data_IF_658815642008
#
_entry.id   IF_658815642008
#
_cell.length_a   1.000
_cell.length_b   1.000
_cell.length_c   1.000
_cell.angle_alpha   90.00
_cell.angle_beta   90.00
_cell.angle_gamma   90.00
#
_symmetry.space_group_name_H-M   'P 1'
#
loop_
_entity.id
_entity.type
_entity.pdbx_description
1 polymer ?
#
# COMPACT_ATOMS: atom_id res chain seq x y z
N UNK A 1 5.81 42.44 -85.11
CA UNK A 1 5.17 43.44 -83.61
C UNK A 1 3.85 43.34 -84.06
N UNK A 2 2.83 42.28 -82.73
CA UNK A 2 1.40 41.96 -82.83
C UNK A 2 1.24 41.16 -82.82
N UNK A 3 2.32 39.66 -82.76
CA UNK A 3 1.86 38.71 -82.22
C UNK A 3 0.73 38.22 -80.84
N UNK A 4 -0.56 38.29 -80.84
CA UNK A 4 -1.41 38.09 -80.25
C UNK A 4 -1.20 36.41 -80.03
N UNK A 5 -0.88 36.09 -78.92
CA UNK A 5 -0.78 34.54 -78.32
C UNK A 5 -2.09 34.36 -77.16
N UNK A 6 -2.76 34.04 -77.06
CA UNK A 6 -4.17 33.32 -76.42
C UNK A 6 -4.08 31.99 -75.96
N UNK A 7 -2.77 31.72 -76.17
CA UNK A 7 -2.16 30.35 -75.16
C UNK A 7 -1.44 30.61 -73.82
N UNK A 8 -1.71 31.71 -73.55
CA UNK A 8 -0.28 32.09 -72.62
C UNK A 8 -1.62 32.92 -71.87
N UNK A 9 -2.18 31.94 -70.54
CA UNK A 9 -3.37 32.49 -69.75
C UNK A 9 -2.40 32.65 -68.21
N UNK A 10 -2.87 33.56 -67.48
CA UNK A 10 -2.44 34.00 -65.88
C UNK A 10 -3.45 32.97 -65.06
N UNK A 11 -3.38 32.02 -64.31
CA UNK A 11 -3.91 31.95 -62.83
C UNK A 11 -3.29 32.09 -61.85
N UNK A 12 -4.75 32.46 -61.23
CA UNK A 12 -4.31 33.36 -60.07
C UNK A 12 -4.81 32.11 -58.99
N UNK A 13 -4.54 32.54 -58.03
CA UNK A 13 -5.23 31.74 -56.50
C UNK A 13 -5.18 32.75 -55.09
N UNK A 14 -6.42 32.36 -54.18
CA UNK A 14 -6.18 33.22 -53.14
C UNK A 14 -5.24 31.85 -52.12
N UNK A 15 -4.35 31.95 -51.16
CA UNK A 15 -3.67 31.32 -50.16
C UNK A 15 -5.06 30.87 -49.33
N UNK A 16 -5.08 29.24 -49.28
CA UNK A 16 -5.78 28.86 -47.99
C UNK A 16 -5.34 28.62 -46.75
N UNK A 17 -6.38 28.45 -45.67
CA UNK A 17 -5.59 28.23 -44.49
C UNK A 17 -5.95 26.93 -43.63
N UNK A 18 -4.96 26.03 -42.84
CA UNK A 18 -5.69 24.81 -42.13
C UNK A 18 -5.17 24.81 -40.58
N UNK A 19 -6.54 24.72 -39.23
CA UNK A 19 -6.35 24.71 -38.46
C UNK A 19 -7.43 24.83 -37.30
N UNK A 20 -7.48 24.39 -36.19
CA UNK A 20 -8.39 24.61 -35.48
C UNK A 20 -8.10 24.57 -33.56
N UNK A 21 -7.95 23.31 -33.57
CA UNK A 21 -8.22 22.84 -31.99
C UNK A 21 -7.82 21.36 -31.59
N UNK A 22 -7.08 21.50 -30.43
CA UNK A 22 -6.47 20.62 -29.52
C UNK A 22 -7.04 20.67 -28.18
N UNK A 23 -7.69 19.55 -27.63
CA UNK A 23 -8.91 18.86 -26.54
C UNK A 23 -8.26 18.15 -25.58
N UNK A 24 -8.51 18.38 -24.55
CA UNK A 24 -9.04 17.46 -23.32
C UNK A 24 -10.46 17.18 -23.59
N UNK A 25 -10.46 15.45 -24.27
CA UNK A 25 -10.98 15.11 -24.06
C UNK A 25 -11.97 13.84 -22.70
N UNK A 26 -12.33 14.60 -21.72
CA UNK A 26 -12.59 13.89 -20.56
C UNK A 26 -13.59 12.62 -20.54
N UNK A 27 -14.68 12.91 -21.30
CA UNK A 27 -15.15 11.45 -21.01
C UNK A 27 -14.60 10.36 -21.70
N UNK A 28 -13.98 10.86 -23.19
CA UNK A 28 -13.23 9.60 -24.10
C UNK A 28 -14.34 9.07 -24.99
N UNK A 29 -15.51 9.98 -25.37
CA UNK A 29 -15.94 9.91 -26.49
C UNK A 29 -15.62 10.25 -28.01
N UNK A 30 -14.25 11.16 -28.14
CA UNK A 30 -14.03 11.51 -29.08
C UNK A 30 -14.10 12.75 -29.87
N UNK A 31 -15.40 13.28 -29.16
CA UNK A 31 -15.78 14.90 -29.62
C UNK A 31 -15.74 15.40 -28.77
N UNK A 32 -15.49 16.53 -29.08
CA UNK A 32 -15.55 18.38 -28.27
C UNK A 32 -16.23 18.82 -27.81
N UNK A 33 -16.20 18.61 -26.86
CA UNK A 33 -17.98 18.79 -25.84
C UNK A 33 -17.65 20.09 -24.69
N UNK A 34 -18.26 20.61 -24.99
CA UNK A 34 -19.15 22.05 -23.84
C UNK A 34 -18.45 21.25 -22.60
N UNK A 35 -17.30 21.41 -22.10
CA UNK A 35 -16.33 20.81 -20.95
C UNK A 35 -14.67 20.49 -21.22
N UNK A 36 -14.77 20.33 -22.45
CA UNK A 36 -13.19 20.09 -22.70
C UNK A 36 -12.57 21.15 -22.44
N UNK A 37 -11.16 20.52 -21.72
CA UNK A 37 -10.59 21.72 -22.21
C UNK A 37 -9.16 22.04 -22.87
N UNK A 38 -8.83 22.98 -23.44
CA UNK A 38 -8.11 23.00 -24.67
C UNK A 38 -6.30 22.67 -24.09
N UNK A 39 -5.86 22.00 -24.92
CA UNK A 39 -4.61 21.44 -24.48
C UNK A 39 -3.26 21.94 -25.20
N UNK A 40 -2.44 23.40 -24.63
CA UNK A 40 -1.80 24.15 -24.71
C UNK A 40 -0.35 23.70 -24.93
N UNK A 41 0.85 23.74 -25.80
CA UNK A 41 2.23 23.34 -26.18
C UNK A 41 2.05 22.15 -27.23
N UNK A 42 1.16 21.43 -27.82
CA UNK A 42 1.20 20.62 -28.24
C UNK A 42 1.67 21.10 -29.83
N UNK A 43 2.91 19.91 -30.16
CA UNK A 43 3.35 19.95 -31.26
C UNK A 43 2.65 19.99 -32.47
N UNK A 44 2.85 20.55 -33.45
CA UNK A 44 2.06 20.03 -34.68
C UNK A 44 2.52 20.67 -35.90
N UNK A 45 3.11 19.25 -36.96
CA UNK A 45 3.07 19.32 -37.75
C UNK A 45 2.41 19.21 -39.27
N UNK A 46 2.62 19.88 -40.08
CA UNK A 46 2.23 19.71 -41.52
C UNK A 46 3.34 19.10 -42.38
N UNK A 47 2.32 18.30 -42.90
CA UNK A 47 3.13 17.31 -44.40
C UNK A 47 2.04 17.91 -46.02
N UNK A 48 2.91 18.18 -47.03
CA UNK A 48 2.24 18.73 -48.24
C UNK A 48 2.66 17.28 -49.00
N UNK A 49 1.78 16.39 -49.52
CA UNK A 49 2.20 15.57 -50.46
C UNK A 49 3.19 14.38 -49.81
N UNK A 50 3.34 13.91 -48.57
CA UNK A 50 3.81 13.40 -47.62
C UNK A 50 5.25 13.78 -46.87
N UNK A 51 5.46 14.91 -47.16
CA UNK A 51 6.71 15.37 -46.86
C UNK A 51 6.24 16.99 -45.58
N UNK A 52 6.84 16.75 -44.86
CA UNK A 52 6.85 17.69 -43.46
C UNK A 52 7.52 19.35 -44.49
N UNK A 53 6.45 20.18 -43.78
CA UNK A 53 6.90 21.36 -44.25
C UNK A 53 6.81 22.70 -43.45
N UNK A 54 6.09 22.21 -42.22
CA UNK A 54 6.08 23.21 -41.23
C UNK A 54 6.04 22.50 -39.81
N UNK A 55 6.19 23.65 -38.71
CA UNK A 55 5.71 22.87 -37.46
C UNK A 55 5.07 24.34 -36.86
N UNK A 56 3.93 24.25 -35.90
CA UNK A 56 3.74 25.01 -34.80
C UNK A 56 3.79 24.36 -33.79
N UNK A 57 3.29 25.27 -32.56
CA UNK A 57 3.00 24.39 -31.21
C UNK A 57 1.04 25.34 -30.47
N UNK A 58 0.30 24.54 -30.35
CA UNK A 58 -0.68 24.70 -30.07
C UNK A 58 -0.95 25.83 -29.23
N UNK A 59 -1.78 27.28 -28.93
CA UNK A 59 -1.42 27.83 -27.82
C UNK A 59 -1.97 27.88 -26.49
N UNK A 60 -2.61 28.66 -25.72
CA UNK A 60 -2.55 28.82 -24.50
C UNK A 60 -4.41 28.65 -24.37
N UNK A 61 -4.33 28.86 -25.50
CA UNK A 61 -6.32 28.23 -26.19
C UNK A 61 -6.24 26.70 -26.88
N UNK A 62 -5.32 26.42 -26.58
CA UNK A 62 -5.38 25.27 -27.44
C UNK A 62 -5.28 25.00 -29.13
N UNK A 63 -5.46 26.17 -29.48
CA UNK A 63 -5.15 26.60 -30.88
C UNK A 63 -4.31 26.74 -31.89
N UNK A 64 -4.07 26.16 -33.16
CA UNK A 64 -3.02 26.20 -34.01
C UNK A 64 -3.81 26.88 -35.34
N UNK A 65 -2.48 26.66 -36.39
CA UNK A 65 -3.50 27.35 -37.69
C UNK A 65 -2.09 27.34 -38.70
N UNK A 66 -1.80 26.73 -39.72
CA UNK A 66 -1.14 27.12 -41.32
C UNK A 66 -1.53 28.10 -42.38
N UNK A 67 -0.88 29.04 -42.25
CA UNK A 67 -1.55 30.26 -43.09
C UNK A 67 -0.67 29.90 -44.57
N UNK A 68 -1.08 30.53 -45.53
CA UNK A 68 -0.79 30.73 -47.06
C UNK A 68 -0.09 29.51 -48.16
N UNK A 69 -1.28 28.62 -47.76
CA UNK A 69 -1.07 27.17 -48.19
C UNK A 69 -1.56 27.53 -49.74
N UNK A 70 -0.81 26.44 -50.50
CA UNK A 70 -1.59 26.22 -51.97
C UNK A 70 -2.26 25.29 -52.20
N UNK A 71 -3.74 25.93 -52.71
CA UNK A 71 -5.11 25.41 -52.80
C UNK A 71 -4.47 24.65 -53.93
N UNK A 72 -5.52 23.41 -54.02
CA UNK A 72 -5.57 22.64 -55.62
C UNK A 72 -5.20 21.40 -55.42
N UNK A 73 -5.97 20.25 -56.27
CA UNK A 73 -5.84 18.59 -55.95
C UNK A 73 -4.09 17.95 -56.08
N UNK A 74 -3.32 19.16 -56.73
CA UNK A 74 -1.78 18.81 -56.70
C UNK A 74 -0.96 18.70 -55.24
N UNK A 75 -1.75 19.36 -54.12
CA UNK A 75 -1.01 19.88 -52.59
C UNK A 75 -2.30 18.94 -52.12
N UNK A 76 -1.50 17.68 -51.72
CA UNK A 76 -2.39 16.56 -50.42
C UNK A 76 -1.60 17.21 -49.22
N UNK A 77 -2.38 17.97 -48.44
CA UNK A 77 -1.74 18.05 -47.05
C UNK A 77 -2.72 17.14 -46.15
N UNK A 78 -1.83 16.86 -44.93
CA UNK A 78 -2.23 15.78 -43.70
C UNK A 78 -1.19 17.05 -42.40
N UNK A 79 -1.83 16.55 -41.22
CA UNK A 79 -1.40 17.58 -39.99
C UNK A 79 -0.95 16.49 -39.11
N UNK A 80 -0.02 16.08 -38.06
CA UNK A 80 0.57 15.26 -37.07
C UNK A 80 0.32 15.63 -36.28
N UNK A 81 -0.56 15.60 -34.93
CA UNK A 81 0.09 15.96 -33.78
C UNK A 81 0.82 14.95 -32.89
N UNK A 82 1.86 15.30 -31.63
CA UNK A 82 2.50 15.06 -30.95
C UNK A 82 1.45 14.65 -30.16
N UNK A 83 1.39 13.69 -29.56
CA UNK A 83 1.03 13.37 -28.30
C UNK A 83 1.68 13.08 -27.14
N UNK A 84 0.46 14.72 -26.48
CA UNK A 84 1.11 15.13 -25.27
C UNK A 84 1.99 13.97 -24.05
N UNK A 85 2.57 14.64 -23.46
CA UNK A 85 3.31 13.95 -22.18
C UNK A 85 2.04 13.28 -21.29
N UNK A 86 1.95 12.33 -20.33
CA UNK A 86 0.67 11.65 -19.88
C UNK A 86 -0.56 12.21 -20.11
N UNK A 87 -0.74 12.37 -21.14
CA UNK A 87 -2.56 12.16 -22.26
C UNK A 87 -2.23 10.50 -23.06
N UNK A 88 -2.89 10.21 -23.54
CA UNK A 88 -3.40 9.39 -24.16
C UNK A 88 -4.37 9.88 -25.07
N UNK A 89 -3.97 9.01 -26.55
CA UNK A 89 -5.09 9.70 -28.02
C UNK A 89 -6.54 9.29 -27.73
N UNK A 90 -7.73 10.13 -28.14
CA UNK A 90 -9.12 9.34 -28.05
C UNK A 90 -9.31 8.53 -29.12
N UNK A 91 -10.59 8.28 -29.31
CA UNK A 91 -10.99 7.85 -30.71
C UNK A 91 -11.03 8.67 -32.05
N UNK A 92 -10.52 8.58 -32.89
CA UNK A 92 -10.70 9.60 -34.47
C UNK A 92 -11.98 9.52 -34.99
N UNK A 93 -12.39 10.22 -35.91
CA UNK A 93 -13.46 10.27 -36.82
C UNK A 93 -14.33 10.09 -36.44
N UNK A 94 -15.04 10.65 -34.80
CA UNK A 94 -16.53 9.84 -33.90
C UNK A 94 -17.10 11.06 -34.31
N UNK A 95 -18.37 10.91 -34.87
CA UNK A 95 -19.23 12.26 -34.74
C UNK A 95 -19.46 13.35 -35.81
N UNK A 96 -19.39 14.54 -35.65
CA UNK A 96 -19.34 15.49 -36.62
C UNK A 96 -17.75 15.89 -36.88
N UNK A 97 -17.83 16.41 -37.92
CA UNK A 97 -16.23 16.42 -38.62
C UNK A 97 -15.80 17.61 -38.18
N UNK A 98 -16.34 18.83 -37.81
CA UNK A 98 -15.88 19.88 -36.75
C UNK A 98 -15.76 20.47 -35.67
N UNK A 99 -16.07 18.92 -34.98
CA UNK A 99 -16.23 18.66 -33.71
C UNK A 99 -15.60 17.47 -33.05
N UNK A 100 -15.03 16.65 -34.14
CA UNK A 100 -14.33 15.24 -33.25
C UNK A 100 -12.72 15.26 -33.61
N UNK A 101 -11.78 14.23 -33.21
CA UNK A 101 -10.86 13.99 -33.11
C UNK A 101 -10.65 13.64 -34.32
N UNK A 102 -9.26 14.22 -35.33
CA UNK A 102 -8.86 13.74 -36.69
C UNK A 102 -7.85 12.46 -36.31
N UNK A 103 -7.12 12.98 -35.54
CA UNK A 103 -5.55 12.59 -35.33
C UNK A 103 -5.65 10.94 -35.03
N UNK A 104 -5.15 10.03 -35.75
CA UNK A 104 -4.97 8.67 -35.61
C UNK A 104 -4.53 8.09 -34.12
N UNK A 105 -5.04 7.27 -33.64
CA UNK A 105 -4.45 6.96 -32.07
C UNK A 105 -3.56 6.46 -32.15
N UNK A 106 -2.55 6.28 -33.40
CA UNK A 106 -1.44 5.57 -32.81
C UNK A 106 -0.19 6.20 -33.61
N UNK A 107 -0.91 6.99 -35.07
CA UNK A 107 0.37 7.87 -36.07
C UNK A 107 0.32 9.07 -34.96
N UNK A 108 -1.29 9.83 -34.75
CA UNK A 108 -1.34 10.96 -34.73
C UNK A 108 -1.22 11.93 -35.79
N UNK A 109 -1.77 11.18 -37.30
CA UNK A 109 -2.03 11.95 -38.22
C UNK A 109 -2.76 12.16 -38.75
N UNK A 110 -3.63 12.57 -38.86
CA UNK A 110 -4.83 13.41 -39.47
C UNK A 110 -5.34 12.33 -40.70
N UNK A 111 -6.49 12.40 -41.60
CA UNK A 111 -7.38 11.75 -42.69
C UNK A 111 -5.86 13.17 -43.50
N UNK A 112 -5.81 12.68 -45.65
CA UNK A 112 -4.82 13.70 -46.10
C UNK A 112 -6.77 14.41 -46.86
N UNK A 113 -6.18 16.08 -46.70
CA UNK A 113 -7.03 16.77 -47.69
C UNK A 113 -6.72 17.98 -48.11
N UNK A 114 -7.64 18.62 -49.61
CA UNK A 114 -6.77 19.19 -50.40
C UNK A 114 -7.48 20.34 -50.37
N UNK A 115 -7.23 21.59 -50.34
CA UNK A 115 -7.99 22.78 -50.04
C UNK A 115 -8.15 23.36 -50.99
N UNK A 116 -9.46 24.51 -50.78
CA UNK A 116 -9.65 24.95 -52.03
C UNK A 116 -9.51 26.13 -52.01
N UNK A 117 -9.28 27.35 -53.27
CA UNK A 117 -8.79 28.81 -53.07
C UNK A 117 -9.36 29.79 -52.20
N UNK A 118 -8.46 29.93 -51.29
CA UNK A 118 -9.13 30.85 -50.39
C UNK A 118 -9.71 30.08 -49.15
N UNK A 119 -9.68 29.07 -48.53
CA UNK A 119 -10.43 28.11 -47.81
C UNK A 119 -9.72 28.40 -46.60
N UNK A 120 -10.94 28.17 -45.64
CA UNK A 120 -10.19 28.35 -44.37
C UNK A 120 -10.85 27.17 -43.59
N UNK A 121 -10.09 26.02 -43.49
CA UNK A 121 -10.14 24.38 -43.29
C UNK A 121 -10.31 24.82 -41.65
N UNK A 122 -11.33 24.57 -40.96
CA UNK A 122 -11.04 24.72 -39.03
C UNK A 122 -12.12 23.21 -38.25
N UNK A 123 -11.33 21.89 -39.60
CA UNK A 123 -12.36 20.61 -39.60
C UNK A 123 -11.10 19.56 -39.46
N UNK A 124 -9.98 20.05 -38.58
CA UNK A 124 -8.83 19.23 -38.52
C UNK A 124 -8.94 19.64 -36.53
N UNK A 125 -9.00 18.39 -35.84
CA UNK A 125 -8.65 18.40 -34.52
C UNK A 125 -8.01 17.49 -33.63
N UNK A 126 -7.43 17.33 -32.45
CA UNK A 126 -7.05 16.58 -31.93
C UNK A 126 -7.60 16.47 -30.75
N UNK A 127 -8.31 15.33 -29.97
CA UNK A 127 -8.34 14.94 -28.84
C UNK A 127 -7.89 14.42 -28.17
N UNK A 128 -7.73 14.35 -27.11
CA UNK A 128 -6.08 13.71 -25.84
C UNK A 128 -7.23 13.68 -24.69
N UNK A 129 -6.81 12.76 -23.73
CA UNK A 129 -7.42 12.16 -22.39
C UNK A 129 -5.81 11.95 -21.09
N UNK A 130 -6.39 12.49 -19.97
CA UNK A 130 -5.35 11.97 -19.00
C UNK A 130 -5.80 10.88 -18.40
N UNK A 131 -4.97 9.71 -18.79
CA UNK A 131 -5.73 8.04 -18.02
C UNK A 131 -5.26 8.30 -16.69
N UNK A 132 -6.34 7.97 -15.87
CA UNK A 132 -6.89 7.92 -13.99
C UNK A 132 -5.65 7.16 -13.52
N UNK A 133 -5.22 6.87 -12.60
CA UNK A 133 -4.65 6.69 -11.67
C UNK A 133 -5.45 5.84 -10.58
N UNK A 134 -4.41 4.61 -10.21
CA UNK A 134 -5.24 3.82 -8.84
C UNK A 134 -4.55 3.38 -7.96
N UNK A 135 -4.53 2.94 -6.61
CA UNK A 135 -3.88 2.59 -6.01
C UNK A 135 -4.41 1.65 -4.69
N UNK A 136 -3.94 0.62 -4.01
CA UNK A 136 -4.53 -0.26 -3.56
C UNK A 136 -3.05 -1.42 -2.75
N UNK A 137 -4.03 -2.27 -2.30
CA UNK A 137 -3.18 -3.75 -1.83
C UNK A 137 -3.58 -4.60 -0.85
N UNK A 138 -3.26 -4.53 0.44
CA UNK A 138 -3.19 -5.52 1.39
C UNK A 138 -3.26 -5.14 2.53
N UNK A 139 -4.05 -5.80 3.68
CA UNK A 139 -3.84 -5.62 5.15
C UNK A 139 -3.33 -7.26 5.55
N UNK A 140 -2.77 -7.56 6.60
CA UNK A 140 -2.03 -8.51 6.66
C UNK A 140 -2.21 -8.72 8.15
N UNK A 141 -2.02 -9.84 8.97
CA UNK A 141 -1.76 -10.57 10.13
C UNK A 141 -0.45 -10.73 9.95
N UNK A 142 0.66 -10.03 10.66
CA UNK A 142 1.69 -10.26 11.23
C UNK A 142 1.55 -11.50 11.66
N UNK A 143 2.42 -13.05 12.09
CA UNK A 143 2.28 -13.45 12.33
C UNK A 143 3.82 -13.71 13.60
N UNK A 144 4.87 -13.16 13.04
CA UNK A 144 5.82 -12.80 13.60
C UNK A 144 6.39 -11.53 14.09
N UNK A 145 5.81 -10.66 13.61
CA UNK A 145 6.00 -9.29 13.99
C UNK A 145 6.94 -8.61 13.74
N UNK A 146 7.73 -9.00 12.60
CA UNK A 146 8.82 -8.68 11.87
C UNK A 146 8.76 -7.40 10.93
N UNK A 147 7.25 -7.12 10.69
CA UNK A 147 6.75 -5.64 9.85
C UNK A 147 6.55 -5.93 8.10
N UNK A 148 6.98 -7.54 8.04
CA UNK A 148 7.00 -7.54 6.73
C UNK A 148 5.58 -8.92 6.00
N UNK A 149 5.16 -9.09 5.07
CA UNK A 149 4.48 -9.83 4.58
C UNK A 149 5.31 -11.13 4.40
N UNK A 150 4.99 -12.44 5.11
CA UNK A 150 5.76 -13.68 4.77
C UNK A 150 5.02 -14.84 4.34
N UNK A 151 5.28 -15.73 4.17
CA UNK A 151 4.44 -16.95 3.79
C UNK A 151 3.87 -17.72 5.26
N UNK A 152 2.60 -17.50 5.58
CA UNK A 152 2.00 -18.31 6.52
C UNK A 152 1.18 -17.00 7.28
N UNK A 153 1.34 -15.92 6.83
CA UNK A 153 0.39 -14.24 7.06
C UNK A 153 -0.45 -14.54 6.46
N UNK A 154 -1.95 -14.05 7.25
CA UNK A 154 -3.36 -14.28 6.75
C UNK A 154 -4.04 -12.79 6.77
N UNK A 155 -4.65 -12.88 5.52
CA UNK A 155 -5.53 -11.55 5.21
C UNK A 155 -6.35 -10.91 6.41
N UNK A 156 -6.29 -9.59 6.58
CA UNK A 156 -7.52 -9.01 7.02
C UNK A 156 -8.40 -8.26 6.52
N UNK A 157 -9.82 -9.28 6.99
CA UNK A 157 -11.00 -8.41 6.12
C UNK A 157 -11.52 -7.58 7.25
N UNK A 158 -12.70 -6.42 6.69
CA UNK A 158 -13.24 -5.31 7.02
C UNK A 158 -12.27 -4.48 7.52
N UNK A 159 -11.40 -4.20 7.31
CA UNK A 159 -10.22 -2.88 7.93
C UNK A 159 -10.93 -1.51 7.33
N UNK A 160 -11.39 -0.80 7.63
CA UNK A 160 -11.56 0.80 7.07
C UNK A 160 -10.43 1.56 6.71
N UNK A 161 -10.68 2.07 5.48
CA UNK A 161 -8.84 2.31 4.76
C UNK A 161 -9.80 3.41 4.18
N UNK A 162 -9.07 4.82 4.42
CA UNK A 162 -9.51 6.34 4.41
C UNK A 162 -8.31 6.79 3.10
N UNK A 163 -9.05 7.38 1.85
CA UNK A 163 -8.08 7.91 1.02
C UNK A 163 -7.98 9.24 1.61
N UNK A 164 -6.48 9.78 1.74
CA UNK A 164 -6.37 11.09 1.98
C UNK A 164 -5.94 11.76 0.48
N UNK A 165 -6.45 12.77 -0.16
CA UNK A 165 -5.48 13.61 -1.04
C UNK A 165 -5.20 15.26 -0.42
N UNK A 166 -3.74 15.30 -0.69
CA UNK A 166 -3.32 16.89 -0.30
C UNK A 166 -3.72 16.85 1.04
N UNK A 167 -3.72 15.50 1.93
CA UNK A 167 -4.13 15.85 3.15
C UNK A 167 -5.25 15.68 3.46
N UNK A 168 -6.21 15.82 2.42
CA UNK A 168 -7.81 15.59 2.74
C UNK A 168 -8.56 14.23 2.84
N UNK A 169 -9.58 14.18 3.89
CA UNK A 169 -10.12 12.15 3.80
C UNK A 169 -11.12 12.84 2.65
N UNK A 170 -11.17 11.92 1.27
CA UNK A 170 -11.63 12.02 0.01
C UNK A 170 -12.19 10.63 -0.04
N UNK A 171 -12.12 9.82 -0.08
CA UNK A 171 -12.88 8.67 0.06
C UNK A 171 -12.43 7.29 0.86
N UNK A 172 -13.25 6.15 1.27
CA UNK A 172 -13.38 5.73 2.09
C UNK A 172 -13.76 4.49 1.69
N UNK A 173 -12.88 3.31 1.57
CA UNK A 173 -13.22 1.56 1.30
C UNK A 173 -13.11 0.79 2.38
N UNK A 174 -13.02 -0.84 2.89
CA UNK A 174 -12.88 -1.29 3.37
C UNK A 174 -12.21 -2.89 2.89
N UNK A 175 -11.30 -3.25 3.38
CA UNK A 175 -10.80 -4.79 2.74
C UNK A 175 -11.36 -5.49 2.67
N UNK A 176 -11.31 -6.31 1.59
CA UNK A 176 -12.42 -7.35 1.03
C UNK A 176 -12.00 -8.83 2.19
N UNK A 177 -12.55 -10.25 1.61
CA UNK A 177 -12.09 -11.74 2.35
C UNK A 177 -11.09 -11.95 2.23
N UNK A 178 -9.86 -11.31 0.71
CA UNK A 178 -8.70 -11.49 0.78
C UNK A 178 -7.71 -10.65 1.62
N UNK A 179 -7.89 -10.07 2.14
CA UNK A 179 -7.31 -8.40 2.94
C UNK A 179 -7.08 -7.14 1.54
N UNK A 180 -8.10 -7.31 0.85
CA UNK A 180 -7.51 -6.43 -0.35
C UNK A 180 -8.34 -5.31 -0.29
N UNK A 181 -7.51 -3.98 -0.94
CA UNK A 181 -8.64 -2.99 -0.84
C UNK A 181 -8.03 -1.75 -2.08
N UNK A 182 -8.85 -0.96 -2.79
CA UNK A 182 -8.53 -0.18 -3.96
C UNK A 182 -9.38 1.07 -4.14
N UNK A 183 -8.86 1.75 -4.98
CA UNK A 183 -8.89 3.07 -5.11
C UNK A 183 -8.62 3.65 -6.60
N UNK A 184 -9.91 3.97 -7.47
CA UNK A 184 -9.70 3.82 -8.83
C UNK A 184 -10.35 5.20 -9.28
N UNK A 185 -9.58 5.56 -10.52
CA UNK A 185 -10.71 7.06 -10.80
C UNK A 185 -9.68 7.73 -10.21
N UNK A 186 -8.08 8.03 -9.79
CA UNK A 186 -7.37 9.18 -8.95
C UNK A 186 -6.59 10.01 -9.97
N UNK A 187 -7.26 11.30 -9.98
CA UNK A 187 -5.96 12.45 -10.93
C UNK A 187 -4.34 12.27 -10.39
N UNK A 188 -3.91 11.83 -12.04
CA UNK A 188 -2.60 11.91 -11.59
C UNK A 188 -1.92 12.57 -11.64
N UNK A 189 -0.92 13.02 -11.76
CA UNK A 189 0.37 14.13 -11.52
C UNK A 189 1.09 14.82 -10.09
N UNK A 190 2.26 15.69 -10.00
CA UNK A 190 2.85 15.87 -8.93
C UNK A 190 1.93 17.20 -8.42
N UNK A 191 0.53 17.44 -8.80
CA UNK A 191 -0.05 18.58 -8.29
C UNK A 191 -1.07 17.87 -6.43
N UNK A 192 -1.30 16.57 -7.15
CA UNK A 192 -1.89 15.55 -6.04
C UNK A 192 -1.01 14.53 -5.82
N UNK A 193 -1.32 14.46 -4.39
CA UNK A 193 -0.13 13.83 -3.32
C UNK A 193 -1.38 12.89 -2.65
N UNK A 194 -1.33 11.88 -2.52
CA UNK A 194 -1.87 10.78 -1.82
C UNK A 194 -1.53 9.55 -0.97
N UNK A 195 -2.17 9.58 0.24
CA UNK A 195 -1.50 8.77 1.52
C UNK A 195 -3.26 7.58 1.70
N UNK A 196 -2.70 6.67 2.20
CA UNK A 196 -4.05 5.97 2.84
C UNK A 196 -3.85 5.87 4.04
N UNK A 197 -4.71 5.72 5.12
CA UNK A 197 -5.33 5.36 6.42
C UNK A 197 -5.90 4.53 7.00
N UNK A 198 -5.36 3.68 7.60
CA UNK A 198 -6.16 1.89 8.16
C UNK A 198 -6.32 2.50 10.20
N UNK A 199 -7.63 2.29 9.89
CA UNK A 199 -8.34 1.96 11.29
C UNK A 199 -8.07 0.58 11.80
N UNK A 200 -6.89 0.54 12.88
CA UNK A 200 -6.82 -0.54 13.32
C UNK A 200 -7.46 -1.08 14.08
N UNK A 201 -7.61 -2.38 13.12
CA UNK A 201 -8.92 -4.05 13.90
C UNK A 201 -8.57 -3.83 15.34
N UNK A 202 -9.86 -4.02 15.65
CA UNK A 202 -10.09 -4.31 17.72
C UNK A 202 -9.58 -6.12 17.51
N UNK A 203 -8.36 -5.55 18.61
CA UNK A 203 -7.45 -6.47 19.07
C UNK A 203 -6.29 -6.64 18.76
N UNK A 204 -6.22 -6.09 17.56
CA UNK A 204 -5.08 -6.00 17.08
C UNK A 204 -3.68 -4.93 17.45
N UNK A 205 -2.55 -4.38 17.74
CA UNK A 205 -1.63 -4.15 17.36
C UNK A 205 -0.69 -3.74 16.38
N UNK A 206 -0.26 -2.19 15.86
CA UNK A 206 0.67 -2.26 14.09
C UNK A 206 1.80 -2.65 14.62
N UNK A 207 1.79 -3.34 13.70
CA UNK A 207 3.73 -3.61 13.10
C UNK A 207 4.21 -3.18 13.38
N UNK A 208 5.89 -3.11 12.98
CA UNK A 208 6.86 -2.13 12.38
C UNK A 208 6.35 -1.75 10.75
N UNK A 209 6.84 -0.13 10.73
CA UNK A 209 6.47 0.00 9.32
C UNK A 209 7.79 0.23 8.87
N UNK A 210 7.36 0.18 7.55
CA UNK A 210 8.97 0.68 6.72
C UNK A 210 10.36 -0.27 6.19
N UNK A 211 9.85 -1.94 6.61
CA UNK A 211 10.78 -2.67 7.10
C UNK A 211 11.17 -3.31 5.85
N UNK A 212 12.01 -3.50 4.83
CA UNK A 212 12.91 -3.88 3.90
C UNK A 212 12.19 -3.98 2.43
N UNK A 213 11.39 -4.76 2.02
CA UNK A 213 10.74 -4.60 0.57
C UNK A 213 9.73 -3.79 0.48
N UNK A 214 9.71 -2.69 -0.10
CA UNK A 214 8.63 -2.00 0.08
C UNK A 214 6.71 -2.36 -0.75
N UNK A 215 7.01 -3.47 -1.41
CA UNK A 215 5.99 -4.15 -2.23
C UNK A 215 6.17 -5.28 -0.75
N UNK A 216 6.39 -5.32 -0.19
CA UNK A 216 5.91 -6.50 1.25
C UNK A 216 5.86 -5.89 2.35
N UNK A 217 6.34 -4.42 2.91
CA UNK A 217 6.17 -4.46 4.31
C UNK A 217 4.84 -3.55 4.59
N UNK A 218 4.80 -3.27 6.02
CA UNK A 218 4.04 -2.37 6.55
C UNK A 218 4.35 -0.88 5.88
N UNK A 219 3.10 0.16 5.23
CA UNK A 219 3.93 1.61 5.56
C UNK A 219 2.73 1.82 6.66
N UNK A 220 1.59 1.85 7.13
CA UNK A 220 0.97 2.42 7.98
C UNK A 220 1.37 2.88 9.40
N UNK A 221 2.07 3.91 9.88
CA UNK A 221 2.68 4.35 11.32
C UNK A 221 1.89 4.05 12.24
N UNK A 222 2.53 3.41 13.12
CA UNK A 222 2.42 2.33 13.88
C UNK A 222 1.20 3.41 15.59
N UNK A 223 1.31 4.74 15.10
CA UNK A 223 0.76 5.32 16.00
C UNK A 223 -0.64 6.17 15.40
N UNK A 224 -0.80 6.43 14.32
CA UNK A 224 -1.65 7.22 13.39
C UNK A 224 -2.52 6.07 12.28
N UNK A 225 -1.60 4.85 11.58
CA UNK A 225 -1.99 4.60 10.51
C UNK A 225 -2.39 4.73 9.47
N UNK A 226 -1.46 6.02 9.80
CA UNK A 226 -0.90 7.07 7.71
C UNK A 226 -0.02 6.13 7.43
N UNK A 227 -0.18 6.21 6.23
CA UNK A 227 1.11 5.30 5.44
C UNK A 227 1.72 7.22 4.71
N UNK A 228 2.80 7.35 4.31
CA UNK A 228 3.50 8.32 3.39
C UNK A 228 2.35 8.60 2.22
N UNK A 229 3.30 10.04 1.74
CA UNK A 229 2.19 10.53 0.62
C UNK A 229 2.56 10.36 -0.63
N UNK A 230 2.15 9.72 -1.45
CA UNK A 230 2.86 9.56 -2.75
C UNK A 230 1.83 10.27 -4.26
N UNK A 231 2.87 10.53 -5.05
CA UNK A 231 2.22 10.90 -6.26
C UNK A 231 2.31 9.70 -7.00
N UNK A 232 1.03 9.86 -8.23
CA UNK A 232 0.34 8.70 -9.13
C UNK A 232 0.91 9.67 -10.62
N UNK A 233 1.65 8.69 -11.32
CA UNK A 233 1.43 8.79 -13.02
C UNK A 233 0.46 8.53 -13.88
N UNK A 234 0.27 8.87 -14.65
CA UNK A 234 -0.83 8.66 -15.54
C UNK A 234 -0.91 6.76 -15.79
N UNK A 235 -2.53 6.50 -15.77
CA UNK A 235 -2.67 5.21 -15.68
C UNK A 235 -1.43 4.21 -15.10
N UNK A 236 -1.22 5.07 -13.91
CA UNK A 236 -0.22 3.81 -12.72
C UNK A 236 -1.21 3.06 -12.41
N UNK A 237 -0.87 2.08 -11.46
CA UNK A 237 -1.86 1.05 -10.39
C UNK A 237 -0.65 1.09 -9.13
N UNK A 238 -0.63 1.96 -8.17
CA UNK A 238 0.18 1.57 -7.09
C UNK A 238 -0.19 0.71 -5.98
N UNK A 239 0.69 -0.62 -6.46
CA UNK A 239 0.28 -1.88 -5.11
C UNK A 239 1.26 -1.57 -4.04
N UNK A 240 1.92 -0.45 -3.21
CA UNK A 240 2.83 -0.54 -2.13
C UNK A 240 2.67 0.30 -1.37
N UNK A 241 1.21 0.34 -0.50
CA UNK A 241 0.55 0.91 0.53
C UNK A 241 0.10 0.01 1.33
N UNK A 242 0.68 -0.38 2.47
CA UNK A 242 -0.08 -1.48 2.85
C UNK A 242 0.02 -1.50 4.60
N UNK A 243 -0.87 -2.34 5.07
CA UNK A 243 -0.62 -2.23 6.52
C UNK A 243 -0.78 -3.62 6.91
N UNK A 244 0.28 -3.96 8.62
CA UNK A 244 0.55 -5.23 8.84
C UNK A 244 0.25 -5.22 10.12
N UNK A 245 -0.69 -5.94 10.87
CA UNK A 245 -0.76 -5.82 12.34
C UNK A 245 -0.62 -7.06 12.60
N UNK A 246 -0.52 -7.10 14.21
CA UNK A 246 -0.36 -8.03 14.64
C UNK A 246 -1.45 -8.63 15.99
N UNK A 247 -1.92 -9.84 16.42
CA UNK A 247 -2.67 -9.58 17.43
C UNK A 247 -1.56 -10.16 19.15
N UNK A 248 -1.40 -9.18 20.24
CA UNK A 248 -0.88 -9.52 21.26
C UNK A 248 -0.91 -10.78 21.99
N UNK A 249 -0.04 -11.58 22.37
CA UNK A 249 0.11 -12.80 22.96
C UNK A 249 -0.21 -12.74 24.88
N UNK A 250 0.14 -13.59 25.18
CA UNK A 250 -0.18 -14.18 26.52
C UNK A 250 1.03 -15.37 27.19
N UNK A 251 1.68 -14.80 28.22
CA UNK A 251 2.28 -16.07 28.58
C UNK A 251 1.69 -16.14 30.33
N UNK A 252 1.27 -17.36 30.71
CA UNK A 252 0.71 -17.40 32.29
C UNK A 252 0.57 -18.74 32.69
N UNK A 253 0.26 -19.35 33.68
CA UNK A 253 0.03 -20.66 34.11
C UNK A 253 0.14 -20.66 35.11
N UNK A 254 1.04 -21.65 35.68
CA UNK A 254 0.05 -22.47 37.36
C UNK A 254 1.58 -22.14 38.35
N UNK A 255 1.45 -21.81 39.16
CA UNK A 255 2.48 -22.42 40.55
C UNK A 255 1.84 -23.19 41.70
N UNK A 256 3.24 -24.70 41.62
CA UNK A 256 2.60 -25.26 42.80
C UNK A 256 3.21 -25.97 43.47
N UNK A 257 2.81 -26.74 44.67
CA UNK A 257 3.46 -26.87 45.87
C UNK A 257 3.67 -28.45 45.70
N UNK A 258 5.14 -28.67 44.71
CA UNK A 258 5.38 -30.44 44.58
C UNK A 258 5.80 -31.08 46.14
N UNK A 259 4.88 -31.94 46.64
CA UNK A 259 5.04 -32.46 47.69
C UNK A 259 5.55 -33.48 47.39
N UNK A 260 5.79 -34.48 46.69
CA UNK A 260 6.39 -35.36 46.18
C UNK A 260 8.06 -35.46 45.75
N UNK A 261 8.48 -33.85 45.32
CA UNK A 261 9.81 -33.34 44.67
C UNK A 261 9.87 -34.01 43.19
N UNK A 262 8.93 -34.48 42.60
CA UNK A 262 9.31 -35.13 41.64
C UNK A 262 9.36 -34.36 40.57
N UNK A 263 8.66 -32.94 40.28
CA UNK A 263 8.76 -31.98 39.34
C UNK A 263 7.43 -32.05 38.44
N UNK A 264 6.89 -32.13 38.51
CA UNK A 264 5.88 -32.30 38.01
C UNK A 264 4.31 -32.23 38.54
N UNK A 265 3.30 -31.59 38.02
CA UNK A 265 2.08 -31.43 38.86
C UNK A 265 1.07 -32.44 38.67
N UNK A 266 1.18 -33.36 40.22
CA UNK A 266 0.15 -34.67 40.44
C UNK A 266 -0.88 -34.18 40.85
N UNK A 267 -1.87 -34.85 40.61
CA UNK A 267 -3.00 -34.82 41.58
C UNK A 267 -2.67 -35.27 43.08
N UNK A 268 -3.05 -33.83 43.73
CA UNK A 268 -2.88 -33.38 45.28
C UNK A 268 -1.99 -32.60 45.94
N UNK A 269 -1.68 -31.78 44.77
CA UNK A 269 -0.42 -30.65 44.69
C UNK A 269 -1.50 -29.63 44.67
N UNK A 270 -0.91 -28.68 45.59
CA UNK A 270 -2.00 -27.73 46.19
C UNK A 270 -1.11 -26.28 45.19
N UNK A 271 -1.87 -25.17 44.90
CA UNK A 271 -1.58 -23.86 44.46
C UNK A 271 -0.84 -23.13 45.50
N UNK A 272 -0.32 -22.51 45.23
CA UNK A 272 0.70 -21.26 45.90
C UNK A 272 0.68 -19.81 45.78
N UNK A 273 -0.45 -19.40 46.18
CA UNK A 273 -0.84 -17.84 46.40
C UNK A 273 0.34 -16.93 46.49
N UNK A 274 0.34 -16.09 45.97
CA UNK A 274 1.54 -14.48 46.47
C UNK A 274 2.91 -14.73 46.13
N UNK A 275 3.22 -16.06 44.54
CA UNK A 275 4.31 -16.06 44.87
C UNK A 275 4.79 -14.66 43.71
N UNK A 276 5.56 -13.94 43.62
CA UNK A 276 5.99 -13.18 42.70
C UNK A 276 6.62 -13.75 41.40
N UNK A 277 6.37 -12.89 40.33
CA UNK A 277 6.69 -13.67 39.03
C UNK A 277 6.92 -12.62 38.40
N UNK A 278 8.26 -12.74 37.58
CA UNK A 278 8.71 -11.96 36.95
C UNK A 278 8.72 -11.95 35.42
N UNK A 279 8.23 -10.91 34.58
CA UNK A 279 8.92 -11.51 32.99
C UNK A 279 9.67 -10.57 32.77
N UNK A 280 10.92 -11.50 32.34
CA UNK A 280 11.81 -10.72 31.27
C UNK A 280 11.32 -10.81 29.82
N UNK A 281 12.19 -9.68 29.04
CA UNK A 281 12.29 -9.43 27.91
C UNK A 281 13.69 -9.28 27.10
N UNK A 282 13.94 -10.08 26.52
CA UNK A 282 15.84 -10.02 25.84
C UNK A 282 16.39 -9.90 26.95
N UNK A 283 16.24 -10.44 28.03
CA UNK A 283 17.23 -10.01 29.45
C UNK A 283 16.75 -9.27 30.35
N UNK A 284 15.81 -8.20 29.90
CA UNK A 284 15.64 -7.16 30.81
C UNK A 284 14.21 -7.25 31.63
N UNK A 285 14.18 -7.00 33.12
CA UNK A 285 12.65 -7.48 33.51
C UNK A 285 11.70 -6.13 33.02
N UNK A 286 10.85 -6.77 32.82
CA UNK A 286 10.16 -5.88 32.56
C UNK A 286 8.31 -5.79 32.90
N UNK A 287 7.66 -6.78 33.47
CA UNK A 287 6.87 -6.70 34.00
C UNK A 287 7.12 -7.61 35.47
N UNK A 288 5.99 -7.53 36.98
CA UNK A 288 6.15 -8.02 37.84
C UNK A 288 4.42 -8.43 37.72
N UNK A 289 4.05 -9.68 38.49
CA UNK A 289 2.67 -9.94 38.50
C UNK A 289 2.89 -10.96 40.25
N UNK A 290 1.75 -11.09 40.86
CA UNK A 290 2.05 -12.20 41.82
C UNK A 290 0.76 -13.19 41.27
N UNK A 291 0.87 -14.71 41.88
CA UNK A 291 -0.32 -15.74 41.68
C UNK A 291 -1.07 -15.37 42.68
N UNK A 292 -2.44 -15.71 41.94
CA UNK A 292 -3.90 -15.72 42.91
C UNK A 292 -3.80 -17.02 44.02
N UNK A 293 -4.96 -16.78 44.29
CA UNK A 293 -5.69 -18.08 45.35
C UNK A 293 -5.68 -19.00 44.63
N UNK A 294 -5.40 -19.24 43.22
CA UNK A 294 -5.72 -20.35 42.55
C UNK A 294 -4.28 -20.96 42.49
N UNK A 295 -3.37 -19.88 42.10
CA UNK A 295 -2.05 -20.25 42.28
C UNK A 295 -1.39 -19.81 40.89
N UNK A 296 -2.82 -19.34 39.99
CA UNK A 296 -2.43 -18.96 38.46
C UNK A 296 -2.04 -17.43 38.32
N UNK A 297 -1.31 -17.27 37.41
CA UNK A 297 -0.90 -15.93 37.03
C UNK A 297 -0.82 -15.84 35.58
N UNK A 298 -0.62 -14.49 34.97
CA UNK A 298 -0.49 -13.86 34.13
C UNK A 298 -0.18 -12.62 33.29
N UNK A 299 0.71 -12.67 32.17
CA UNK A 299 0.98 -11.82 31.22
C UNK A 299 0.50 -11.71 30.01
N UNK A 300 -0.69 -10.39 29.75
CA UNK A 300 -1.11 -10.17 28.70
C UNK A 300 -0.48 -9.57 27.59
N UNK A 301 -0.86 -8.73 26.70
CA UNK A 301 -0.78 -7.53 25.81
C UNK A 301 1.06 -8.10 25.54
N UNK A 302 1.04 -9.30 25.06
CA UNK A 302 2.91 -9.46 24.58
C UNK A 302 2.90 -9.46 23.05
N UNK A 303 4.28 -8.50 22.73
CA UNK A 303 4.63 -8.40 21.56
C UNK A 303 4.82 -10.42 20.42
N UNK A 304 4.43 -10.68 19.92
CA UNK A 304 5.23 -11.95 19.45
C UNK A 304 6.52 -11.38 18.86
N UNK A 305 6.84 -13.05 18.14
CA UNK A 305 7.87 -12.92 17.31
C UNK A 305 9.46 -12.91 17.43
N UNK A 306 9.87 -13.56 16.56
CA UNK A 306 11.47 -14.34 16.79
C UNK A 306 12.13 -12.96 17.28
N UNK A 307 12.28 -12.14 17.51
CA UNK A 307 13.26 -10.84 18.13
C UNK A 307 12.78 -10.50 19.49
N UNK A 308 11.90 -11.37 19.77
CA UNK A 308 11.33 -11.24 21.31
C UNK A 308 11.61 -12.33 22.24
N UNK A 309 12.49 -12.68 22.77
CA UNK A 309 12.37 -13.54 23.52
C UNK A 309 12.24 -13.56 25.65
N UNK A 310 11.04 -13.82 25.70
CA UNK A 310 10.64 -13.61 27.33
C UNK A 310 10.77 -14.99 28.33
N UNK A 311 11.30 -14.59 29.67
CA UNK A 311 11.47 -15.51 30.06
C UNK A 311 10.83 -15.12 31.32
N UNK A 312 9.86 -16.01 32.20
CA UNK A 312 9.67 -16.16 33.29
C UNK A 312 10.38 -16.50 34.41
N UNK A 313 10.72 -15.12 35.80
CA UNK A 313 11.49 -15.76 36.81
C UNK A 313 10.23 -15.47 37.95
N UNK A 314 10.60 -16.87 38.73
CA UNK A 314 9.62 -16.81 39.83
C UNK A 314 11.09 -16.74 41.00
N UNK A 315 9.90 -15.61 42.36
CA UNK A 315 10.79 -16.25 43.73
C UNK A 315 10.14 -16.79 44.62
N UNK A 316 11.01 -18.14 44.98
CA UNK A 316 10.46 -18.80 46.02
C UNK A 316 10.29 -18.33 47.12
N UNK A 317 8.52 -18.32 47.48
CA UNK A 317 8.22 -18.33 48.79
C UNK A 317 9.21 -18.51 49.71
N UNK A 318 9.07 -18.23 51.23
CA UNK A 318 9.85 -17.92 52.54
C UNK A 318 9.45 -20.27 53.04
N UNK A 319 10.65 -20.22 53.08
CA UNK A 319 10.25 -21.45 53.20
C UNK A 319 9.83 -22.79 52.06
N UNK A 320 10.26 -22.15 51.25
CA UNK A 320 9.85 -23.00 49.84
C UNK A 320 11.21 -23.45 49.16
N UNK A 321 11.42 -24.09 48.07
CA UNK A 321 13.12 -24.25 47.41
C UNK A 321 12.29 -25.16 45.84
N UNK A 322 12.98 -24.47 44.79
CA UNK A 322 12.46 -25.06 43.26
C UNK A 322 12.46 -26.11 43.50
N UNK A 323 11.69 -27.39 42.73
CA UNK A 323 11.81 -28.59 42.62
C UNK A 323 13.04 -29.16 41.58
N UNK A 324 13.49 -29.70 41.05
CA UNK A 324 13.47 -30.01 39.79
C UNK A 324 12.75 -29.79 38.54
N UNK A 325 13.49 -28.66 37.25
CA UNK A 325 12.63 -28.50 35.97
C UNK A 325 12.63 -29.67 35.01
N UNK A 326 11.57 -29.29 34.57
CA UNK A 326 11.23 -30.00 32.70
C UNK A 326 11.92 -31.72 33.28
N UNK A 327 11.03 -32.23 34.56
CA UNK A 327 10.97 -33.31 34.67
C UNK A 327 9.83 -34.56 34.27
N UNK A 328 8.93 -33.77 33.37
CA UNK A 328 7.88 -34.48 33.14
C UNK A 328 8.18 -34.55 31.28
N UNK A 329 7.23 -35.77 31.30
CA UNK A 329 6.77 -35.36 29.07
C UNK A 329 5.89 -34.57 28.70
N UNK A 330 4.98 -34.08 29.77
CA UNK A 330 4.16 -33.25 29.25
C UNK A 330 4.23 -31.91 29.73
N UNK A 331 4.80 -30.55 28.99
CA UNK A 331 5.32 -29.56 29.12
C UNK A 331 4.51 -28.25 29.92
N UNK A 332 3.14 -28.88 30.03
CA UNK A 332 2.10 -28.36 30.33
C UNK A 332 1.66 -28.22 31.90
N UNK A 333 2.89 -29.57 32.19
CA UNK A 333 2.59 -30.03 33.94
C UNK A 333 3.67 -30.26 34.61
N UNK A 334 4.96 -29.86 33.72
CA UNK A 334 6.21 -29.79 34.54
C UNK A 334 6.89 -28.48 34.72
N UNK A 335 7.85 -28.45 35.94
CA UNK A 335 8.25 -27.36 36.40
C UNK A 335 9.09 -26.86 35.63
N UNK A 336 9.22 -25.27 34.80
CA UNK A 336 9.94 -24.79 34.06
C UNK A 336 10.92 -23.74 35.11
N UNK A 337 10.72 -23.87 36.58
CA UNK A 337 11.80 -22.49 37.19
C UNK A 337 13.63 -23.43 37.13
N UNK A 338 14.57 -22.69 36.87
CA UNK A 338 15.57 -23.54 36.96
C UNK A 338 15.81 -23.45 38.74
N UNK A 339 16.81 -24.45 39.11
CA UNK A 339 17.02 -24.49 40.14
C UNK A 339 17.86 -23.31 40.85
N UNK A 340 18.79 -22.55 40.24
CA UNK A 340 19.50 -21.37 40.40
C UNK A 340 19.20 -20.42 40.64
N UNK A 341 18.51 -19.83 39.11
CA UNK A 341 18.09 -18.64 39.16
C UNK A 341 16.72 -18.49 39.21
N UNK A 342 15.47 -19.55 39.05
CA UNK A 342 14.21 -19.95 39.05
C UNK A 342 13.72 -18.80 38.12
N UNK A 343 14.41 -19.28 36.99
CA UNK A 343 14.00 -18.49 35.57
C UNK A 343 13.78 -19.65 34.70
N UNK A 344 12.71 -20.06 33.91
CA UNK A 344 11.99 -20.52 32.93
C UNK A 344 12.94 -20.72 31.35
N UNK A 345 12.88 -21.45 30.80
CA UNK A 345 13.86 -21.08 29.68
C UNK A 345 13.09 -20.09 28.80
N UNK A 346 13.70 -19.64 27.69
CA UNK A 346 13.16 -18.63 26.61
C UNK A 346 12.07 -19.05 26.05
N UNK A 347 11.07 -18.68 25.95
CA UNK A 347 9.90 -18.23 25.13
C UNK A 347 9.55 -17.37 23.96
N UNK A 348 9.68 -18.14 22.81
CA UNK A 348 9.25 -17.42 21.66
C UNK A 348 7.46 -17.64 21.08
N UNK A 349 6.88 -16.46 21.15
CA UNK A 349 5.44 -15.96 20.71
C UNK A 349 4.54 -15.88 19.74
N UNK A 350 3.97 -16.58 19.37
CA UNK A 350 3.13 -16.18 17.91
C UNK A 350 1.78 -15.82 17.93
N UNK A 351 1.70 -14.60 17.04
CA UNK A 351 0.60 -13.71 16.69
C UNK A 351 -1.10 -14.13 17.62
N UNK A 352 -1.34 -13.75 18.58
CA UNK A 352 -2.39 -14.18 19.52
C UNK A 352 -2.18 -15.36 20.67
N UNK A 353 -1.07 -16.31 20.28
CA UNK A 353 -0.84 -17.37 21.42
C UNK A 353 -1.13 -17.08 22.85
N UNK A 354 -1.98 -17.82 23.35
CA UNK A 354 -1.76 -18.15 25.06
C UNK A 354 -1.13 -19.34 25.60
N UNK A 355 0.22 -18.85 26.24
CA UNK A 355 1.16 -19.95 26.10
C UNK A 355 0.61 -19.93 28.00
N UNK A 356 0.31 -21.07 27.83
CA UNK A 356 -0.15 -22.01 29.76
C UNK A 356 1.04 -22.98 29.64
N UNK A 357 1.94 -23.16 29.31
CA UNK A 357 3.05 -24.08 29.71
C UNK A 357 4.68 -23.56 30.16
N UNK A 358 3.72 -22.93 31.29
CA UNK A 358 4.93 -22.03 31.95
C UNK A 358 4.95 -22.18 33.23
N UNK A 359 5.39 -23.28 34.40
CA UNK A 359 5.10 -23.63 35.70
C UNK A 359 6.05 -23.47 36.49
N UNK A 360 6.15 -23.01 37.72
CA UNK A 360 6.67 -23.63 38.94
C UNK A 360 6.50 -24.42 39.76
N UNK A 361 7.29 -25.50 40.09
CA UNK A 361 7.09 -26.12 41.58
C UNK A 361 7.88 -25.75 42.13
N UNK A 362 7.55 -25.51 43.48
CA UNK A 362 8.21 -25.55 44.79
C UNK A 362 7.65 -26.69 45.78
N UNK A 363 8.64 -27.09 46.79
CA UNK A 363 8.10 -28.09 48.09
C UNK A 363 9.03 -27.34 49.10
N UNK A 364 8.11 -27.35 50.05
CA UNK A 364 8.86 -27.42 51.65
C UNK A 364 9.54 -27.60 52.48
N UNK A 365 10.28 -26.76 52.94
CA UNK A 365 11.55 -27.26 53.56
C UNK A 365 11.24 -27.39 54.85
N UNK A 366 11.18 -28.85 55.59
CA UNK A 366 10.72 -29.33 56.61
C UNK A 366 11.72 -28.98 57.49
N UNK A 367 11.64 -28.29 58.66
CA UNK A 367 12.63 -27.78 59.60
C UNK A 367 12.85 -28.56 59.99
N UNK A 368 14.13 -29.62 60.22
CA UNK A 368 15.17 -30.52 60.69
C UNK A 368 15.28 -29.87 61.92
N UNK A 369 14.78 -30.71 63.25
CA UNK A 369 15.39 -30.55 64.92
C UNK A 369 16.72 -31.06 64.48
N UNK A 370 18.12 -30.74 64.74
CA UNK A 370 19.18 -31.19 64.50
C UNK A 370 18.79 -32.38 65.68
N UNK A 371 19.73 -33.73 64.95
CA UNK A 371 20.52 -34.91 66.64
C UNK A 371 21.78 -34.11 66.24
N UNK A 372 22.09 -33.94 66.95
CA UNK A 372 23.37 -33.97 67.29
C UNK A 372 23.59 -34.17 69.37
N UNK A 373 23.69 -35.15 69.54
CA UNK A 373 23.64 -35.79 70.69
C UNK A 373 25.16 -36.27 70.77
N UNK A 374 25.83 -35.38 71.50
CA UNK A 374 27.13 -35.35 71.99
C UNK A 374 27.30 -36.36 73.14
N UNK A 375 27.71 -37.24 72.75
CA UNK A 375 28.59 -38.19 73.99
C UNK A 375 30.22 -37.57 74.67
#
# INVERSE_FOLDING_TARGET
>A
ANEFNPTVDAGFYKPASLGDYVFNDKNRDGIQNAGDSPIPGVLVTLYSNGSAVATTTTDAMGAYSFTGLTPGSANVYQVQFAKPASFSSTSANVGFDGLDSDADPITGLSQTLTLTSGENNTSVDAGFYQPTAGLGDYVFEDKNANGTQDAGDTPISGVLVTLYQNGSAVATTTTDATGAYSFTGLTPGNSNTYAVGFTKPAGFSSTSANVGDDTKDSDADVVTGLTQSVTLAAGEFNPTLDAGYIKPASIGDYVFNDKNKDGVQNAGDTPIPGVLVTLYLNGSAVATTTTNGSGLYSFTGLTPGVSNSYVVGFTPPANFSTTTPLSGTDKALDSDADLLTGRSGSVTLTSGENNTTVDAGFYQLTAGLGDYVFE
#
